data_IF_710770705662
#
_entry.id   IF_710770705662
#
_cell.length_a   1.000
_cell.length_b   1.000
_cell.length_c   1.000
_cell.angle_alpha   90.00
_cell.angle_beta   90.00
_cell.angle_gamma   90.00
#
_symmetry.space_group_name_H-M   'P 1'
#
loop_
_entity.id
_entity.type
_entity.pdbx_description
1 polymer ?
#
# COMPACT_ATOMS: atom_id res chain seq x y z
N UNK A 1 -19.59 1.23 -10.26
CA UNK A 1 -17.90 1.92 -10.29
C UNK A 1 -17.80 0.51 -9.32
N UNK A 2 -17.65 -0.63 -9.76
CA UNK A 2 -17.06 -1.72 -9.35
C UNK A 2 -15.60 -2.50 -10.07
N UNK A 3 -16.44 -2.13 -11.70
CA UNK A 3 -15.36 -2.27 -12.40
C UNK A 3 -13.50 -1.72 -12.81
N UNK A 4 -13.82 -0.52 -11.99
CA UNK A 4 -12.03 -0.74 -11.66
C UNK A 4 -11.64 -0.98 -10.69
N UNK A 5 -11.67 -2.18 -9.70
CA UNK A 5 -11.00 -2.94 -8.84
C UNK A 5 -11.00 -4.05 -9.26
N UNK A 6 -11.64 -4.55 -10.28
CA UNK A 6 -11.56 -5.60 -10.53
C UNK A 6 -10.62 -5.55 -12.18
N UNK A 7 -10.53 -4.53 -12.96
CA UNK A 7 -9.37 -4.20 -13.74
C UNK A 7 -8.48 -4.72 -13.31
N UNK A 8 -7.97 -3.67 -12.08
CA UNK A 8 -6.52 -3.55 -11.51
C UNK A 8 -6.19 -5.00 -10.98
N UNK A 9 -6.71 -5.73 -10.62
CA UNK A 9 -6.81 -7.06 -10.24
C UNK A 9 -6.40 -7.89 -11.22
N UNK A 10 -7.17 -7.69 -12.21
CA UNK A 10 -6.70 -8.69 -13.56
C UNK A 10 -5.56 -8.30 -14.16
N UNK A 11 -5.26 -6.94 -13.95
CA UNK A 11 -3.94 -5.99 -14.61
C UNK A 11 -2.88 -6.32 -13.93
N UNK A 12 -2.89 -6.74 -12.36
CA UNK A 12 -2.02 -7.20 -11.59
C UNK A 12 -2.02 -8.74 -11.41
N UNK A 13 -2.73 -9.64 -11.80
CA UNK A 13 -2.60 -10.94 -12.06
C UNK A 13 -1.93 -11.63 -13.25
N UNK A 14 -2.30 -10.43 -14.42
CA UNK A 14 -1.52 -10.80 -15.90
C UNK A 14 0.17 -10.05 -15.71
N UNK A 15 0.24 -9.23 -15.26
CA UNK A 15 1.21 -9.05 -14.75
C UNK A 15 2.81 -10.01 -13.75
N UNK A 16 1.84 -10.49 -12.73
CA UNK A 16 2.53 -11.81 -12.23
C UNK A 16 2.71 -13.02 -12.83
N UNK A 17 1.61 -13.03 -14.19
CA UNK A 17 1.66 -14.64 -15.04
C UNK A 17 2.97 -14.17 -15.49
N UNK A 18 2.91 -12.93 -16.65
CA UNK A 18 3.98 -12.37 -17.57
C UNK A 18 5.63 -12.44 -16.47
N UNK A 19 5.60 -12.02 -15.70
CA UNK A 19 6.92 -12.31 -14.87
C UNK A 19 7.35 -13.97 -14.56
N UNK A 20 6.19 -14.51 -14.07
CA UNK A 20 6.26 -16.09 -13.69
C UNK A 20 6.56 -16.69 -15.29
N UNK A 21 6.58 -16.48 -16.43
CA UNK A 21 6.94 -16.77 -17.74
C UNK A 21 8.36 -16.47 -18.23
N UNK A 22 8.80 -15.39 -17.82
CA UNK A 22 9.75 -14.50 -17.97
C UNK A 22 11.46 -15.14 -16.79
N UNK A 23 10.76 -15.50 -16.03
CA UNK A 23 11.30 -16.62 -14.99
C UNK A 23 12.30 -17.66 -14.94
N UNK A 24 13.57 -17.66 -15.54
CA UNK A 24 14.26 -19.16 -15.94
C UNK A 24 13.76 -20.42 -14.70
N UNK A 25 13.68 -21.45 -15.35
CA UNK A 25 13.52 -22.34 -13.99
C UNK A 25 14.93 -22.33 -13.19
N UNK A 26 15.25 -22.36 -12.18
CA UNK A 26 16.13 -22.53 -11.09
C UNK A 26 15.72 -21.90 -9.86
N UNK A 27 16.31 -22.47 -8.95
CA UNK A 27 16.14 -21.61 -7.40
C UNK A 27 16.91 -20.07 -7.36
N UNK A 28 15.80 -19.03 -7.26
CA UNK A 28 15.72 -17.62 -8.02
C UNK A 28 16.72 -16.96 -6.96
N UNK A 29 17.94 -17.22 -6.44
CA UNK A 29 18.58 -16.64 -5.11
C UNK A 29 19.24 -15.03 -6.35
N UNK A 30 19.36 -14.85 -6.87
CA UNK A 30 19.87 -13.98 -7.41
C UNK A 30 19.14 -13.20 -8.19
N UNK A 31 17.75 -13.15 -7.79
CA UNK A 31 16.96 -11.60 -8.03
C UNK A 31 16.89 -10.61 -7.16
N UNK A 32 18.27 -10.09 -6.59
CA UNK A 32 18.67 -9.28 -5.76
C UNK A 32 18.19 -8.23 -6.98
N UNK A 33 17.05 -7.85 -7.66
CA UNK A 33 17.12 -6.80 -8.39
C UNK A 33 16.87 -5.02 -7.38
N UNK A 34 17.60 -4.39 -7.72
CA UNK A 34 17.15 -3.08 -6.35
C UNK A 34 15.87 -2.09 -6.83
N UNK A 35 15.04 -2.66 -8.26
CA UNK A 35 13.92 -1.97 -8.44
C UNK A 35 13.22 -2.55 -7.29
N UNK A 36 12.88 -4.00 -7.44
CA UNK A 36 12.02 -4.97 -6.31
C UNK A 36 11.97 -4.70 -5.03
N UNK A 37 13.20 -4.28 -4.60
CA UNK A 37 13.86 -4.24 -3.21
C UNK A 37 13.16 -3.17 -3.45
N UNK A 38 12.87 -1.76 -4.01
CA UNK A 38 11.88 -0.73 -3.27
C UNK A 38 10.38 -0.85 -3.47
N UNK A 39 9.88 -2.16 -4.07
CA UNK A 39 8.47 -2.39 -4.38
C UNK A 39 7.75 -2.25 -2.60
N UNK A 40 8.55 -2.64 -1.18
CA UNK A 40 7.81 -2.96 -0.39
C UNK A 40 7.65 -1.37 -0.01
N UNK A 41 8.50 0.13 -0.03
CA UNK A 41 8.61 0.96 0.35
C UNK A 41 7.77 1.54 -0.50
N UNK A 42 7.42 1.51 -1.96
CA UNK A 42 6.79 1.95 -2.41
C UNK A 42 5.43 1.47 -2.33
N UNK A 43 4.70 0.38 -2.41
CA UNK A 43 3.51 0.36 -1.66
C UNK A 43 3.02 0.63 -0.38
N UNK A 44 4.15 0.85 0.80
CA UNK A 44 3.98 0.97 1.62
C UNK A 44 3.78 2.84 1.76
N UNK A 45 3.91 3.83 0.83
CA UNK A 45 3.69 4.68 0.86
C UNK A 45 2.24 4.90 0.08
N UNK A 46 2.35 3.98 -0.93
CA UNK A 46 0.93 4.18 -1.59
C UNK A 46 -0.30 3.92 -0.33
N UNK A 47 0.05 3.20 0.23
CA UNK A 47 -1.14 2.74 1.35
C UNK A 47 -1.15 3.36 2.46
N UNK A 48 -0.27 4.49 2.67
CA UNK A 48 -0.39 5.77 3.43
C UNK A 48 -0.88 6.62 3.15
N UNK A 49 -0.90 6.93 1.68
CA UNK A 49 -1.48 8.10 0.83
C UNK A 49 -3.14 7.39 0.78
N UNK A 50 -3.73 6.20 0.86
CA UNK A 50 -5.07 6.17 0.38
C UNK A 50 -6.01 5.84 2.24
N UNK A 51 -5.15 5.77 3.05
CA UNK A 51 -5.50 6.09 4.29
C UNK A 51 -5.68 7.17 4.53
N UNK A 52 -4.59 7.91 4.39
CA UNK A 52 -5.09 9.76 4.38
C UNK A 52 -6.03 10.07 3.76
N UNK A 53 -6.49 10.01 2.21
CA UNK A 53 -7.46 10.38 1.67
C UNK A 53 -8.59 9.87 2.31
N UNK A 54 -9.00 8.39 3.04
CA UNK A 54 -10.24 7.69 3.50
C UNK A 54 -10.51 8.67 4.80
N UNK A 55 -9.58 8.82 5.75
CA UNK A 55 -9.35 9.94 6.67
C UNK A 55 -9.88 10.93 6.98
N UNK A 56 -9.54 12.11 5.38
CA UNK A 56 -9.97 12.87 4.86
C UNK A 56 -11.40 12.84 4.24
N UNK A 57 -12.19 12.04 3.84
CA UNK A 57 -13.37 11.67 3.77
C UNK A 57 -14.35 11.17 4.44
N UNK A 58 -13.50 10.97 5.93
CA UNK A 58 -14.43 10.74 6.68
C UNK A 58 -14.58 9.12 7.31
N UNK A 59 -13.51 8.51 6.59
CA UNK A 59 -13.48 7.21 7.01
C UNK A 59 -13.27 6.52 8.39
N UNK A 60 -13.82 5.56 8.80
CA UNK A 60 -13.73 5.43 9.99
C UNK A 60 -12.28 4.16 9.73
N UNK A 61 -11.59 4.11 11.21
CA UNK A 61 -10.77 3.04 11.42
C UNK A 61 -11.19 1.64 10.81
N UNK A 62 -12.39 0.90 11.17
CA UNK A 62 -13.15 0.29 10.99
C UNK A 62 -12.73 -0.34 9.74
N UNK A 63 -13.63 0.77 8.56
CA UNK A 63 -13.70 0.90 7.51
C UNK A 63 -12.10 1.11 6.79
N UNK A 64 -11.81 1.53 6.97
CA UNK A 64 -10.10 1.51 6.75
C UNK A 64 -9.18 -0.28 6.74
N UNK A 65 -9.58 -0.04 8.01
CA UNK A 65 -9.12 -1.64 8.34
C UNK A 65 -9.33 -2.99 7.55
N UNK A 66 -11.06 -3.03 7.31
CA UNK A 66 -11.52 -3.85 6.23
C UNK A 66 -11.03 -3.57 5.09
N UNK A 67 -10.82 -2.38 4.43
CA UNK A 67 -10.46 -2.52 2.94
C UNK A 67 -8.67 -2.93 2.73
N UNK A 68 -8.16 -2.58 3.99
CA UNK A 68 -6.81 -3.34 4.26
C UNK A 68 -6.91 -4.55 4.61
N UNK A 69 -7.71 -5.63 5.04
CA UNK A 69 -7.95 -7.25 5.73
C UNK A 69 -7.12 -7.05 6.71
N UNK A 70 -7.10 -5.99 7.94
CA UNK A 70 -6.72 -6.24 9.29
C UNK A 70 -7.70 -5.47 9.97
N UNK A 71 -7.28 -5.59 11.69
CA UNK A 71 -8.84 -4.74 12.48
C UNK A 71 -8.39 -3.73 12.29
N UNK A 72 -9.51 -2.95 12.76
CA UNK A 72 -9.26 -1.63 13.13
C UNK A 72 -8.44 -0.88 14.51
N UNK A 73 -7.97 -1.57 15.17
CA UNK A 73 -6.78 -1.49 15.98
C UNK A 73 -5.90 -1.67 15.55
N UNK A 74 -5.75 -2.55 14.36
CA UNK A 74 -3.90 -2.83 13.94
C UNK A 74 -4.22 -1.41 13.02
N UNK A 75 -4.90 -1.32 12.06
CA UNK A 75 -5.14 -0.02 11.48
C UNK A 75 -4.69 1.69 12.20
N UNK A 76 -5.61 1.23 13.48
CA UNK A 76 -5.14 2.85 14.22
C UNK A 76 -4.01 2.79 14.62
N UNK A 77 -3.07 1.49 15.14
CA UNK A 77 -1.91 1.57 15.68
C UNK A 77 -0.78 2.00 14.68
N UNK A 78 -0.83 1.92 13.41
CA UNK A 78 -0.35 1.66 12.36
C UNK A 78 -0.03 3.33 11.60
N UNK A 79 -1.58 3.52 11.38
CA UNK A 79 -1.44 4.94 10.33
C UNK A 79 -2.52 5.76 11.21
N UNK A 80 -2.84 5.58 12.52
CA UNK A 80 -2.65 6.81 13.65
C UNK A 80 -1.74 8.00 13.75
N UNK A 81 -1.00 7.31 13.95
CA UNK A 81 0.69 7.77 14.15
C UNK A 81 1.06 8.40 13.20
N UNK A 82 0.19 8.96 12.46
CA UNK A 82 0.39 10.66 11.90
C UNK A 82 0.98 11.47 12.94
N UNK A 83 2.34 11.72 13.43
CA UNK A 83 2.83 12.63 13.76
C UNK A 83 2.90 13.72 12.82
N UNK A 84 1.53 14.91 12.76
CA UNK A 84 1.73 16.03 11.89
C UNK A 84 3.30 15.96 12.73
N UNK A 85 4.29 16.94 11.62
CA UNK A 85 5.33 17.56 11.86
C UNK A 85 4.23 18.49 12.55
N UNK A 86 4.66 19.01 13.84
CA UNK A 86 3.84 20.21 14.49
C UNK A 86 4.42 21.26 13.45
N UNK A 87 3.60 21.72 12.73
CA UNK A 87 4.02 23.09 11.95
C UNK A 87 4.67 23.69 13.20
N UNK A 88 5.78 24.15 12.61
CA UNK A 88 6.22 25.16 13.59
C UNK A 88 5.72 26.61 14.01
N UNK A 89 4.90 26.08 14.88
CA UNK A 89 3.65 27.46 15.09
C UNK A 89 4.78 28.47 16.28
N UNK A 90 5.40 29.65 14.96
CA UNK A 90 6.41 30.48 15.92
C UNK A 90 7.11 31.48 14.55
N UNK A 91 7.14 32.11 13.65
CA UNK A 91 6.62 33.15 14.35
C UNK A 91 6.30 33.98 15.44
N UNK A 92 8.21 34.34 15.90
CA UNK A 92 8.60 35.37 15.57
C UNK A 92 9.99 35.83 15.18
#
# INVERSE_FOLDING_TARGET
MAAAGEDLIGQVQTLTQQLHELAPPGPCTQWQSAAVARVPDLAGQLVRAAVRADRQAGASWAQIGAGLNISAEAARSRFGRSREPRAAAGMV
#
